data_IF_172130823255
#
_entry.id   IF_172130823255
#
_cell.length_a   1.000
_cell.length_b   1.000
_cell.length_c   1.000
_cell.angle_alpha   90.00
_cell.angle_beta   90.00
_cell.angle_gamma   90.00
#
_symmetry.space_group_name_H-M   'P 1'
#
loop_
_entity.id
_entity.type
_entity.pdbx_description
1 polymer ?
#
# COMPACT_ATOMS: atom_id res chain seq x y z
N UNK A 1 30.43 -5.27 -24.21
CA UNK A 1 31.25 -6.83 -23.94
C UNK A 1 31.24 -6.57 -22.67
N UNK A 2 30.33 -6.36 -21.71
CA UNK A 2 30.32 -6.07 -19.68
C UNK A 2 29.53 -6.98 -19.15
N UNK A 3 29.98 -8.26 -18.82
CA UNK A 3 29.51 -9.54 -18.35
C UNK A 3 29.01 -8.80 -16.90
N UNK A 4 28.11 -8.39 -16.40
CA UNK A 4 27.32 -8.32 -15.59
C UNK A 4 27.52 -9.60 -14.48
N UNK A 5 28.45 -9.81 -13.73
CA UNK A 5 28.66 -11.09 -12.64
C UNK A 5 27.30 -11.04 -12.28
N UNK A 6 26.56 -12.32 -12.53
CA UNK A 6 25.25 -13.01 -12.12
C UNK A 6 25.95 -13.56 -10.63
N UNK A 7 25.27 -12.84 -9.46
CA UNK A 7 25.43 -13.22 -8.32
C UNK A 7 25.13 -15.21 -8.15
N UNK A 8 25.90 -15.56 -8.24
CA UNK A 8 26.21 -17.53 -7.86
C UNK A 8 24.98 -18.05 -7.00
N UNK A 9 24.78 -18.80 -7.16
CA UNK A 9 23.91 -19.26 -6.30
C UNK A 9 23.82 -19.63 -4.55
N UNK A 10 22.87 -18.73 -4.65
CA UNK A 10 23.80 -18.98 -2.95
C UNK A 10 23.48 -17.47 -2.34
N UNK A 11 23.10 -16.32 -2.82
CA UNK A 11 22.91 -15.28 -2.58
C UNK A 11 21.39 -15.24 -1.66
N UNK A 12 21.10 -15.05 -0.87
CA UNK A 12 20.07 -15.39 -0.09
C UNK A 12 18.95 -14.44 -0.46
N UNK A 13 18.07 -15.54 -0.48
CA UNK A 13 16.35 -15.07 -0.61
C UNK A 13 15.70 -14.00 0.07
N UNK A 14 15.54 -12.61 -0.73
CA UNK A 14 15.16 -11.61 -0.33
C UNK A 14 15.93 -10.32 -0.65
N UNK A 15 16.92 -10.47 -1.26
CA UNK A 15 17.91 -8.97 -1.53
C UNK A 15 17.71 -8.72 -3.10
N UNK A 16 17.19 -7.41 -2.95
CA UNK A 16 16.58 -6.48 -4.10
C UNK A 16 17.69 -6.40 -4.63
N UNK A 17 17.68 -6.53 -6.04
CA UNK A 17 18.77 -5.77 -6.75
C UNK A 17 18.63 -4.81 -6.70
N UNK A 18 20.06 -3.83 -7.25
CA UNK A 18 20.85 -2.20 -7.24
C UNK A 18 19.68 -1.35 -7.23
N UNK A 19 18.98 -1.65 -8.50
CA UNK A 19 17.97 -0.68 -8.57
C UNK A 19 16.39 -0.48 -7.81
N UNK A 20 16.54 -1.50 -7.20
CA UNK A 20 15.08 -1.58 -6.26
C UNK A 20 15.74 -1.03 -4.65
N UNK A 21 16.91 -1.62 -4.32
CA UNK A 21 17.58 -1.07 -3.48
C UNK A 21 17.54 0.85 -3.23
N UNK A 22 17.78 0.69 -4.40
CA UNK A 22 17.81 2.30 -4.81
C UNK A 22 16.53 2.60 -4.36
N UNK A 23 15.77 2.45 -4.71
CA UNK A 23 14.48 2.56 -4.94
C UNK A 23 13.22 2.52 -3.62
N UNK A 24 14.18 1.57 -2.94
CA UNK A 24 13.30 1.43 -1.16
C UNK A 24 14.17 2.68 -0.27
N UNK A 25 15.44 2.76 -0.84
CA UNK A 25 16.13 3.83 -0.27
C UNK A 25 15.63 4.70 0.10
N UNK A 26 15.05 5.64 -1.11
CA UNK A 26 14.23 6.77 -1.61
C UNK A 26 12.87 6.72 -0.74
N UNK A 27 12.33 5.66 -1.37
CA UNK A 27 10.44 5.51 -0.64
C UNK A 27 11.22 5.36 1.68
N UNK A 28 12.34 5.30 1.85
CA UNK A 28 12.40 5.71 3.15
C UNK A 28 12.56 6.58 3.57
N UNK A 29 13.29 7.90 2.33
CA UNK A 29 14.07 8.66 3.08
C UNK A 29 12.52 9.65 2.69
N UNK A 30 11.52 9.24 2.01
CA UNK A 30 10.00 9.92 1.62
C UNK A 30 9.46 9.75 2.91
N UNK A 31 8.81 8.77 3.57
CA UNK A 31 8.39 8.47 4.57
C UNK A 31 9.24 8.68 5.76
N UNK A 32 10.22 9.29 5.96
CA UNK A 32 10.75 10.05 6.89
C UNK A 32 10.14 11.48 6.92
N UNK A 33 10.08 12.11 5.04
CA UNK A 33 9.57 13.35 5.25
C UNK A 33 8.22 14.21 5.32
N UNK A 34 7.74 12.57 4.78
CA UNK A 34 6.13 12.38 5.38
C UNK A 34 5.71 12.17 7.34
N UNK A 35 6.42 11.57 8.26
CA UNK A 35 6.68 11.72 9.33
C UNK A 35 6.52 13.20 9.78
N UNK A 36 7.66 13.68 9.03
CA UNK A 36 8.63 14.73 9.61
C UNK A 36 6.89 16.00 8.79
N UNK A 37 6.58 16.03 8.09
CA UNK A 37 5.85 16.90 7.95
C UNK A 37 4.44 16.60 8.11
N UNK A 38 3.82 15.50 8.51
CA UNK A 38 2.81 15.02 9.25
C UNK A 38 2.54 15.95 10.76
N UNK A 39 3.75 15.62 11.23
CA UNK A 39 3.89 16.27 13.17
C UNK A 39 4.07 17.46 12.82
N UNK A 40 4.25 18.02 11.62
CA UNK A 40 4.51 19.43 11.35
C UNK A 40 2.96 20.19 11.58
N UNK A 41 2.15 19.52 11.01
CA UNK A 41 0.47 19.50 10.49
C UNK A 41 -0.14 19.39 11.78
N UNK A 42 -0.04 18.25 12.47
CA UNK A 42 -0.47 17.61 13.71
C UNK A 42 -0.28 19.09 14.39
N UNK A 43 0.80 19.55 14.64
CA UNK A 43 1.39 20.72 15.53
C UNK A 43 0.32 21.56 15.42
N UNK A 44 0.14 21.97 14.08
CA UNK A 44 0.03 23.48 13.58
C UNK A 44 -1.98 23.41 13.59
N UNK A 45 -2.11 22.58 13.25
CA UNK A 45 -3.54 21.72 14.04
C UNK A 45 -3.92 22.42 14.82
N UNK A 46 -3.31 21.54 15.60
CA UNK A 46 -3.84 21.46 17.42
C UNK A 46 -3.48 22.86 18.01
N UNK A 47 -2.62 23.92 17.34
CA UNK A 47 -2.59 25.25 17.99
C UNK A 47 -3.68 26.16 17.55
N UNK A 48 -4.33 25.69 16.33
CA UNK A 48 -5.36 26.32 16.05
C UNK A 48 -6.81 25.60 16.44
N UNK A 49 -7.06 24.40 16.84
CA UNK A 49 -8.17 23.75 16.95
C UNK A 49 -8.73 24.66 18.19
N UNK A 50 -8.42 24.83 18.94
CA UNK A 50 -9.40 25.93 19.88
C UNK A 50 -10.47 24.61 20.26
N UNK A 51 -11.92 25.07 20.62
CA UNK A 51 -12.59 24.85 20.95
C UNK A 51 -13.44 24.31 19.83
N UNK A 52 -13.21 24.42 18.24
CA UNK A 52 -13.68 24.27 17.53
C UNK A 52 -13.63 22.38 17.05
N UNK A 53 -15.09 21.58 17.41
CA UNK A 53 -15.10 20.39 16.97
C UNK A 53 -14.25 19.63 15.83
N UNK A 54 -14.57 20.38 14.41
CA UNK A 54 -14.39 20.27 13.30
C UNK A 54 -12.51 20.43 13.25
N UNK A 55 -11.79 21.24 14.21
CA UNK A 55 -9.98 21.35 13.70
C UNK A 55 -10.22 20.04 14.71
N UNK A 56 -10.57 19.69 16.14
CA UNK A 56 -10.33 18.59 16.74
C UNK A 56 -10.32 17.21 16.06
N UNK A 57 -11.62 16.98 15.08
CA UNK A 57 -11.95 15.85 14.64
C UNK A 57 -10.44 16.25 13.27
N UNK A 58 -10.21 16.97 12.91
CA UNK A 58 -8.89 17.35 11.71
C UNK A 58 -7.72 16.42 12.43
N UNK A 59 -7.53 17.29 13.74
CA UNK A 59 -6.27 16.79 14.35
C UNK A 59 -6.21 15.37 14.97
N UNK A 60 -6.88 14.68 14.82
CA UNK A 60 -7.40 12.86 15.48
C UNK A 60 -7.13 12.47 13.71
N UNK A 61 -7.74 12.64 12.68
CA UNK A 61 -7.33 12.17 11.55
C UNK A 61 -5.77 12.61 11.02
N UNK A 62 -5.42 13.49 11.04
CA UNK A 62 -3.66 13.80 11.24
C UNK A 62 -2.71 12.52 12.09
N UNK A 63 -3.10 12.37 13.09
CA UNK A 63 -2.87 11.33 14.10
C UNK A 63 -2.61 10.09 13.25
N UNK A 64 -4.18 9.80 12.86
CA UNK A 64 -4.18 8.45 12.16
C UNK A 64 -3.29 8.02 11.29
N UNK A 65 -3.46 9.46 10.25
CA UNK A 65 -2.21 9.04 9.03
C UNK A 65 -0.65 8.67 8.92
N UNK A 66 -0.61 9.15 10.45
CA UNK A 66 0.81 8.24 10.89
C UNK A 66 1.37 7.15 10.85
N UNK A 67 0.37 6.61 10.69
CA UNK A 67 0.16 5.08 11.05
C UNK A 67 0.59 4.77 10.09
N UNK A 68 0.34 4.58 8.50
CA UNK A 68 0.61 3.64 7.17
C UNK A 68 2.57 3.85 7.54
N UNK A 69 3.00 5.22 6.97
CA UNK A 69 4.16 5.74 6.83
C UNK A 69 5.01 4.82 7.92
N UNK A 70 4.58 4.96 9.44
CA UNK A 70 5.46 3.90 10.48
C UNK A 70 5.42 2.70 10.17
N UNK A 71 4.24 1.83 9.86
CA UNK A 71 3.96 0.44 9.47
C UNK A 71 4.80 0.00 8.63
N UNK A 72 5.08 1.07 7.01
CA UNK A 72 6.11 0.56 6.08
C UNK A 72 7.22 0.54 6.73
N UNK A 73 7.97 1.70 7.30
CA UNK A 73 9.63 1.48 8.13
C UNK A 73 9.42 0.61 9.22
N UNK A 74 8.71 0.12 9.62
CA UNK A 74 8.75 -1.21 10.33
C UNK A 74 8.93 -2.50 9.64
N UNK A 75 7.89 -2.38 8.44
CA UNK A 75 8.27 -3.59 8.39
C UNK A 75 9.53 -3.76 7.26
N UNK A 76 9.76 -2.55 6.33
CA UNK A 76 10.71 -2.26 5.70
C UNK A 76 11.98 -3.09 7.09
N UNK A 77 11.94 -2.48 8.09
CA UNK A 77 13.26 -2.68 9.21
C UNK A 77 13.08 -4.11 9.12
N UNK A 78 12.13 -5.11 9.63
CA UNK A 78 11.75 -6.39 9.33
C UNK A 78 12.19 -7.02 8.29
N UNK A 79 12.30 -7.03 7.53
CA UNK A 79 12.31 -8.11 6.61
C UNK A 79 14.29 -7.82 6.25
N UNK A 80 14.46 -7.39 6.25
CA UNK A 80 16.29 -7.64 6.05
C UNK A 80 16.59 -8.14 6.94
N UNK A 81 16.09 -8.56 7.87
CA UNK A 81 16.17 -9.77 8.86
C UNK A 81 16.80 -11.20 7.92
N UNK A 82 17.90 -11.92 8.75
CA UNK A 82 17.77 -13.17 7.90
C UNK A 82 17.16 -14.52 8.47
N UNK A 83 17.08 -15.36 7.32
CA UNK A 83 16.13 -16.10 7.99
C UNK A 83 16.57 -17.54 9.39
N UNK A 84 15.80 -17.68 9.85
CA UNK A 84 16.13 -18.39 11.62
C UNK A 84 15.51 -19.40 11.52
N UNK A 85 15.64 -20.42 12.17
CA UNK A 85 15.08 -21.37 12.78
C UNK A 85 13.32 -21.94 12.33
N UNK A 86 13.22 -20.40 13.20
CA UNK A 86 11.54 -19.80 13.47
C UNK A 86 11.07 -19.27 12.51
N UNK A 87 11.91 -18.84 11.58
CA UNK A 87 11.35 -18.08 10.22
C UNK A 87 11.82 -18.63 8.94
N UNK A 88 11.97 -19.31 8.85
CA UNK A 88 12.47 -20.45 7.55
C UNK A 88 12.46 -19.75 6.23
N UNK A 89 11.12 -18.81 6.25
CA UNK A 89 11.61 -18.43 4.75
C UNK A 89 12.07 -16.95 4.98
N UNK A 90 12.26 -16.25 5.83
CA UNK A 90 12.61 -15.12 6.27
C UNK A 90 11.19 -14.29 6.65
N UNK A 91 10.92 -12.81 7.15
CA UNK A 91 10.01 -12.50 7.67
C UNK A 91 9.46 -11.79 6.53
N UNK A 92 9.50 -11.95 5.06
CA UNK A 92 8.64 -11.16 4.48
C UNK A 92 7.19 -11.07 4.76
N UNK A 93 6.75 -11.66 5.44
CA UNK A 93 5.34 -11.67 5.02
C UNK A 93 4.93 -10.45 6.38
N UNK A 94 5.82 -9.86 6.77
CA UNK A 94 5.81 -8.54 7.58
C UNK A 94 5.55 -7.37 6.89
N UNK A 95 5.51 -7.16 5.26
CA UNK A 95 4.83 -6.34 4.09
C UNK A 95 2.99 -6.72 4.35
N UNK A 96 2.63 -7.62 4.47
CA UNK A 96 1.51 -7.99 4.12
C UNK A 96 1.05 -7.27 5.74
N UNK A 97 1.48 -7.33 6.94
CA UNK A 97 0.94 -7.52 7.97
C UNK A 97 0.74 -5.80 8.10
N UNK A 98 1.99 -5.30 7.46
CA UNK A 98 2.40 -3.60 7.38
C UNK A 98 1.01 -3.30 6.41
N UNK A 99 0.65 -3.70 5.82
CA UNK A 99 -0.33 -3.35 4.62
C UNK A 99 -1.96 -3.54 5.19
N UNK A 100 -1.96 -4.67 5.53
CA UNK A 100 -3.04 -4.94 7.27
C UNK A 100 -3.51 -3.69 7.90
N UNK A 101 -2.34 -3.32 8.76
CA UNK A 101 -2.62 -2.40 9.61
C UNK A 101 -2.70 -0.59 8.84
N UNK A 102 -2.02 -0.61 7.71
CA UNK A 102 -2.48 0.50 6.81
C UNK A 102 -3.90 0.73 6.56
N UNK A 103 -4.41 -0.22 6.02
CA UNK A 103 -5.68 -0.65 5.59
C UNK A 103 -6.81 -0.38 6.76
N UNK A 104 -6.15 -0.43 8.01
CA UNK A 104 -7.13 -0.65 9.11
C UNK A 104 -7.34 0.77 9.38
N UNK A 105 -5.85 0.95 9.41
CA UNK A 105 -5.84 3.22 9.63
C UNK A 105 -6.81 3.60 8.92
N UNK A 106 -6.82 3.50 7.87
CA UNK A 106 -7.66 4.10 6.48
C UNK A 106 -8.75 3.78 6.63
N UNK A 107 -9.44 2.56 6.94
CA UNK A 107 -10.77 2.25 7.18
C UNK A 107 -11.36 2.60 8.31
N UNK A 108 -10.80 3.44 9.76
CA UNK A 108 -10.81 3.42 11.15
C UNK A 108 -11.03 5.34 10.54
N UNK A 109 -9.95 5.61 9.80
CA UNK A 109 -10.29 7.07 9.18
C UNK A 109 -11.77 7.48 8.93
N UNK A 110 -12.00 6.37 7.89
CA UNK A 110 -13.27 6.80 6.98
C UNK A 110 -14.55 6.65 8.34
N UNK A 111 -14.73 5.47 8.84
CA UNK A 111 -15.50 5.15 9.69
C UNK A 111 -15.46 6.31 10.95
N UNK A 112 -14.67 6.59 11.53
CA UNK A 112 -14.86 8.45 11.89
C UNK A 112 -15.14 8.93 11.47
N UNK A 113 -14.78 9.44 10.43
CA UNK A 113 -15.64 10.98 9.45
C UNK A 113 -17.22 10.68 9.55
N UNK A 114 -17.75 9.36 9.14
CA UNK A 114 -18.98 8.93 9.29
C UNK A 114 -19.54 8.92 10.59
N UNK A 115 -19.26 8.49 10.99
CA UNK A 115 -19.77 8.84 12.85
C UNK A 115 -19.84 9.75 13.28
N UNK A 116 -18.90 10.95 13.00
CA UNK A 116 -18.83 12.55 13.07
C UNK A 116 -20.21 13.57 12.32
N UNK A 117 -20.14 13.21 10.96
CA UNK A 117 -20.73 13.80 9.98
C UNK A 117 -22.31 13.10 10.42
N UNK A 118 -22.97 12.07 10.00
CA UNK A 118 -24.06 11.50 10.63
C UNK A 118 -24.93 12.51 11.65
N UNK A 119 -24.27 12.29 12.87
CA UNK A 119 -24.67 12.98 13.96
C UNK A 119 -25.31 14.52 14.05
N UNK A 120 -24.39 15.13 13.12
CA UNK A 120 -24.63 16.19 12.67
C UNK A 120 -25.31 16.93 11.84
N UNK A 121 -25.95 16.17 11.01
CA UNK A 121 -26.58 16.16 9.39
C UNK A 121 -28.03 16.27 10.61
N UNK A 122 -28.06 15.07 11.13
CA UNK A 122 -29.37 14.62 12.05
C UNK A 122 -29.64 15.50 13.26
N UNK A 123 -28.86 16.15 13.71
CA UNK A 123 -29.32 17.18 15.05
C UNK A 123 -29.80 18.51 14.37
N UNK A 124 -29.41 18.75 12.91
CA UNK A 124 -29.15 20.00 12.78
C UNK A 124 -28.52 21.16 13.73
N UNK A 125 -27.29 20.81 13.98
CA UNK A 125 -26.68 21.85 14.89
C UNK A 125 -25.90 22.56 13.79
N UNK A 126 -26.02 24.08 13.56
CA UNK A 126 -24.94 25.00 12.98
C UNK A 126 -23.74 25.29 13.17
N UNK A 127 -22.62 24.68 12.96
CA UNK A 127 -21.23 24.57 14.13
C UNK A 127 -20.96 26.20 13.62
N UNK A 128 -20.99 26.82 15.18
CA UNK A 128 -20.69 28.17 15.05
C UNK A 128 -18.98 28.26 14.67
N UNK A 129 -18.82 29.29 13.20
CA UNK A 129 -17.88 29.94 12.87
C UNK A 129 -17.33 31.12 13.47
N UNK A 130 -16.92 31.22 14.39
CA UNK A 130 -16.86 32.98 15.40
C UNK A 130 -15.73 33.89 14.59
N UNK A 131 -16.29 35.29 15.03
CA UNK A 131 -14.83 36.20 15.13
C UNK A 131 -14.02 35.67 15.75
N UNK A 132 -12.64 36.11 15.45
CA UNK A 132 -11.60 35.70 16.25
C UNK A 132 -10.49 37.31 16.08
N UNK A 133 -10.48 37.77 17.33
CA UNK A 133 -9.16 38.78 17.03
C UNK A 133 -7.80 38.33 16.81
N UNK A 134 -7.27 38.61 15.76
CA UNK A 134 -5.53 38.61 15.45
C UNK A 134 -5.41 40.04 14.99
N UNK A 135 -3.82 40.17 16.05
CA UNK A 135 -3.73 41.25 15.86
C UNK A 135 -3.98 42.53 15.89
N UNK A 136 -5.11 42.61 16.95
CA UNK A 136 -6.13 43.70 16.67
C UNK A 136 -6.94 43.84 16.23
N UNK A 137 -7.23 42.79 15.00
CA UNK A 137 -8.61 43.04 14.04
C UNK A 137 -9.22 41.79 13.55
N UNK A 138 -10.72 42.54 14.24
CA UNK A 138 -11.93 41.45 13.93
C UNK A 138 -11.58 40.88 12.82
N UNK A 139 -11.54 39.36 12.37
CA UNK A 139 -11.89 38.79 11.05
C UNK A 139 -12.60 37.42 11.19
N UNK A 140 -13.54 37.20 10.52
CA UNK A 140 -13.82 35.74 10.04
C UNK A 140 -12.70 34.14 10.40
N UNK A 141 -13.11 33.33 11.54
CA UNK A 141 -11.99 32.25 11.84
C UNK A 141 -12.09 31.46 10.70
N UNK A 142 -13.42 31.56 9.66
CA UNK A 142 -13.71 30.75 8.54
C UNK A 142 -12.08 30.70 7.41
N UNK A 143 -11.90 32.20 7.30
CA UNK A 143 -10.48 32.52 6.74
C UNK A 143 -8.65 31.97 6.68
N UNK A 144 -9.13 31.49 8.58
CA UNK A 144 -7.97 31.03 9.08
C UNK A 144 -7.95 29.18 8.76
N UNK A 145 -9.07 29.28 8.87
CA UNK A 145 -9.45 27.49 8.56
C UNK A 145 -8.92 27.41 7.43
N UNK A 146 -9.27 27.59 6.24
CA UNK A 146 -9.70 27.60 4.65
C UNK A 146 -7.85 27.96 4.24
N UNK A 147 -6.50 28.44 4.89
CA UNK A 147 -5.38 28.54 4.87
C UNK A 147 -4.78 27.81 5.41
N UNK A 148 -4.66 27.35 6.65
CA UNK A 148 -4.43 26.24 7.22
C UNK A 148 -4.48 24.83 6.61
N UNK A 149 -6.12 24.48 6.19
CA UNK A 149 -6.47 23.24 5.64
C UNK A 149 -5.37 23.06 4.10
N UNK A 150 -5.55 24.33 3.44
CA UNK A 150 -5.10 24.36 2.12
C UNK A 150 -3.50 24.31 2.22
N UNK A 151 -2.76 24.90 3.41
CA UNK A 151 -1.63 24.56 3.73
C UNK A 151 -0.83 23.00 3.84
N UNK A 152 -2.36 22.55 4.63
CA UNK A 152 -2.08 20.95 5.18
C UNK A 152 -2.12 19.73 4.08
N UNK A 153 -3.18 20.50 3.02
CA UNK A 153 -2.81 19.73 1.63
C UNK A 153 -1.80 19.39 0.82
N UNK A 154 -1.25 19.81 0.68
CA UNK A 154 0.37 20.20 -0.23
C UNK A 154 0.86 19.27 0.14
N UNK A 155 1.30 19.35 1.25
CA UNK A 155 2.40 17.47 1.64
C UNK A 155 1.53 16.27 1.17
N UNK A 156 0.55 15.69 1.29
CA UNK A 156 -0.09 14.60 0.81
C UNK A 156 -0.46 14.47 -0.49
N UNK A 157 -0.30 16.28 -1.20
CA UNK A 157 -0.44 15.71 -2.73
C UNK A 157 0.21 15.31 -3.35
N UNK A 158 1.88 16.31 -2.98
CA UNK A 158 3.06 16.22 -3.60
C UNK A 158 3.46 14.50 -3.43
N UNK A 159 3.58 14.36 -1.64
CA UNK A 159 4.23 12.76 -1.35
C UNK A 159 3.40 11.31 -1.76
N UNK A 160 2.09 11.57 -1.74
CA UNK A 160 0.95 10.92 -2.27
C UNK A 160 1.50 10.33 -3.82
N UNK A 161 1.25 10.97 -4.80
CA UNK A 161 2.04 11.27 -6.22
C UNK A 161 3.42 10.14 -6.09
N UNK A 162 4.68 10.97 -5.62
CA UNK A 162 5.86 10.11 -5.63
C UNK A 162 5.66 8.58 -4.72
N UNK A 163 5.36 8.61 -3.93
CA UNK A 163 4.71 7.15 -3.21
C UNK A 163 3.96 6.23 -4.52
N UNK A 164 3.09 6.61 -5.32
CA UNK A 164 2.53 5.58 -5.99
C UNK A 164 3.78 5.31 -7.28
N UNK A 165 4.37 5.73 -7.47
CA UNK A 165 5.60 5.51 -8.71
C UNK A 165 6.42 4.82 -7.94
N UNK A 166 6.62 4.99 -6.68
CA UNK A 166 7.78 4.09 -5.80
C UNK A 166 6.93 2.91 -5.38
N UNK A 167 5.21 2.90 -5.14
CA UNK A 167 4.76 1.25 -4.97
C UNK A 167 4.82 0.78 -6.00
N UNK A 168 4.71 1.30 -7.27
CA UNK A 168 5.01 0.16 -8.52
C UNK A 168 6.07 -0.11 -8.71
N UNK A 169 6.91 0.54 -8.67
CA UNK A 169 8.44 0.43 -8.74
C UNK A 169 8.82 -1.12 -7.87
N UNK A 170 8.52 -0.78 -6.59
CA UNK A 170 9.08 -1.68 -5.75
C UNK A 170 7.75 -2.96 -5.08
N UNK A 171 6.79 -3.09 -6.07
CA UNK A 171 5.90 -4.05 -5.99
C UNK A 171 5.27 -3.54 -4.62
N UNK A 172 5.15 -2.88 -3.82
CA UNK A 172 4.83 -2.76 -2.04
C UNK A 172 3.37 -1.98 -2.04
N UNK A 173 2.53 -2.91 -1.76
CA UNK A 173 1.35 -2.35 -1.42
C UNK A 173 0.76 -1.27 -0.08
N UNK A 174 1.85 -1.45 1.16
CA UNK A 174 2.47 -0.73 2.01
C UNK A 174 2.25 0.45 1.83
N UNK A 175 3.37 0.71 0.82
CA UNK A 175 3.22 2.21 0.50
C UNK A 175 2.07 2.67 -0.46
N UNK A 176 1.48 1.86 -1.25
CA UNK A 176 0.42 2.03 -1.94
C UNK A 176 -0.72 2.59 -1.38
N UNK A 177 -1.25 2.02 -0.43
CA UNK A 177 -1.98 1.75 0.82
C UNK A 177 -1.61 3.42 1.75
N UNK A 178 -0.72 3.59 1.97
CA UNK A 178 0.20 4.87 2.35
C UNK A 178 0.08 6.13 1.47
N UNK A 179 -0.21 5.84 0.21
CA UNK A 179 -0.68 6.66 -0.91
C UNK A 179 -2.12 6.74 -0.80
N UNK A 180 -2.96 6.52 -0.69
CA UNK A 180 -4.25 6.39 -0.33
C UNK A 180 -4.90 7.26 0.51
N UNK A 181 -3.83 7.10 1.64
CA UNK A 181 -4.07 7.69 3.15
C UNK A 181 -3.73 9.16 2.69
N UNK A 182 -2.80 9.50 2.10
CA UNK A 182 -2.16 10.43 1.58
C UNK A 182 -3.43 11.40 0.87
N UNK A 183 -3.78 10.71 -0.28
CA UNK A 183 -5.36 10.99 -0.57
C UNK A 183 -6.37 11.44 0.09
N UNK A 184 -7.03 10.38 0.96
CA UNK A 184 -7.70 10.80 2.04
C UNK A 184 -7.50 12.02 2.58
N UNK A 185 -5.85 12.50 3.00
CA UNK A 185 -5.85 13.31 3.69
C UNK A 185 -6.02 14.68 3.07
N UNK A 186 -5.66 15.39 2.07
CA UNK A 186 -6.03 15.94 1.18
C UNK A 186 -7.44 16.54 0.32
N UNK A 187 -7.87 15.15 0.87
CA UNK A 187 -9.59 14.76 -0.35
C UNK A 187 -10.41 15.54 1.40
N UNK A 188 -10.25 15.36 2.80
CA UNK A 188 -11.08 15.91 3.40
C UNK A 188 -10.69 17.41 4.13
N UNK A 189 -9.46 17.79 3.61
CA UNK A 189 -8.94 19.01 3.79
C UNK A 189 -9.65 19.88 3.02
N UNK A 190 -9.74 19.43 1.73
CA UNK A 190 -10.68 20.02 0.43
C UNK A 190 -12.28 20.14 0.97
N UNK A 191 -12.35 19.15 1.15
CA UNK A 191 -13.80 19.10 2.02
C UNK A 191 -14.31 20.04 2.68
N UNK A 192 -13.28 20.29 4.07
CA UNK A 192 -13.30 21.08 4.67
C UNK A 192 -13.38 22.78 4.56
N UNK A 193 -12.67 22.90 3.34
CA UNK A 193 -12.69 24.16 2.52
C UNK A 193 -14.23 24.56 2.02
N UNK A 194 -14.58 23.42 1.23
CA UNK A 194 -15.57 23.29 1.28
C UNK A 194 -16.99 23.75 1.88
N UNK A 195 -16.79 22.86 3.16
CA UNK A 195 -17.85 23.08 3.99
C UNK A 195 -17.67 24.73 4.77
N UNK A 196 -16.55 24.92 5.40
CA UNK A 196 -16.39 26.22 5.57
C UNK A 196 -17.02 27.25 4.69
N UNK A 197 -16.63 26.93 3.68
CA UNK A 197 -17.34 28.23 2.45
C UNK A 197 -18.97 27.91 2.23
N UNK A 198 -19.37 27.18 2.53
CA UNK A 198 -20.78 26.65 2.73
C UNK A 198 -21.53 27.26 4.16
N UNK A 199 -20.86 27.12 4.54
CA UNK A 199 -21.14 27.67 5.84
C UNK A 199 -21.55 29.27 5.87
N UNK A 200 -20.46 30.01 5.15
CA UNK A 200 -19.80 31.37 5.52
C UNK A 200 -20.79 31.52 4.46
N UNK A 201 -21.27 31.01 3.43
CA UNK A 201 -23.34 31.45 2.83
C UNK A 201 -24.29 30.80 3.06
N UNK A 202 -24.32 30.37 4.61
CA UNK A 202 -25.38 30.02 5.24
C UNK A 202 -25.63 28.73 5.41
N UNK A 203 -25.01 27.46 4.42
CA UNK A 203 -25.48 26.54 3.97
C UNK A 203 -24.81 25.65 5.12
N UNK A 204 -25.82 25.25 6.29
CA UNK A 204 -25.26 25.10 7.36
C UNK A 204 -24.66 23.16 7.55
N UNK A 205 -25.61 22.71 6.60
CA UNK A 205 -24.86 21.56 6.13
C UNK A 205 -24.04 20.96 5.20
N UNK A 206 -23.28 21.84 4.63
CA UNK A 206 -22.52 21.77 3.62
C UNK A 206 -21.09 20.92 3.87
N UNK A 207 -20.69 21.26 5.38
CA UNK A 207 -19.45 20.52 6.01
C UNK A 207 -19.84 18.84 6.19
N UNK A 208 -21.02 18.85 6.74
CA UNK A 208 -21.09 17.39 6.41
C UNK A 208 -21.48 16.35 5.91
N UNK A 209 -22.22 17.12 4.78
CA UNK A 209 -22.36 16.79 3.71
C UNK A 209 -21.07 15.96 2.78
N UNK A 210 -20.01 17.38 2.93
CA UNK A 210 -18.92 17.05 1.58
C UNK A 210 -18.11 16.10 2.49
N UNK A 211 -17.56 15.61 3.64
CA UNK A 211 -17.14 15.06 4.84
C UNK A 211 -18.19 13.77 4.52
N UNK A 212 -19.19 13.42 4.48
CA UNK A 212 -19.76 12.11 4.52
C UNK A 212 -19.84 11.54 2.77
N UNK A 213 -19.15 12.40 2.04
CA UNK A 213 -18.98 12.01 0.49
C UNK A 213 -17.83 11.37 0.07
N UNK A 214 -16.91 12.30 0.82
CA UNK A 214 -15.22 11.70 0.85
C UNK A 214 -15.38 10.16 1.77
N UNK A 215 -15.67 10.48 3.03
CA UNK A 215 -16.10 9.26 3.97
C UNK A 215 -16.15 8.00 3.25
N UNK A 216 -17.09 8.20 2.15
CA UNK A 216 -17.69 6.68 1.87
C UNK A 216 -16.47 6.39 0.54
N UNK A 217 -15.13 7.36 0.21
CA UNK A 217 -14.30 7.09 -0.55
C UNK A 217 -13.07 6.37 0.06
N UNK A 218 -12.95 6.87 1.36
CA UNK A 218 -11.88 6.63 2.22
C UNK A 218 -12.40 4.89 2.75
N UNK A 219 -13.66 4.88 3.18
CA UNK A 219 -14.19 3.26 3.41
C UNK A 219 -13.93 2.50 2.20
N UNK A 220 -14.17 2.39 1.03
CA UNK A 220 -14.22 1.74 -0.11
C UNK A 220 -12.58 1.41 -0.30
N UNK A 221 -11.80 2.50 -0.03
CA UNK A 221 -10.32 2.40 0.14
C UNK A 221 -9.70 1.70 0.95
N UNK A 222 -10.24 1.83 2.32
CA UNK A 222 -10.15 1.19 3.53
C UNK A 222 -10.48 -0.30 3.06
N UNK A 223 -11.27 -0.74 2.92
CA UNK A 223 -11.97 -2.31 2.83
C UNK A 223 -11.11 -2.23 1.83
N UNK A 224 -10.71 -2.15 0.69
CA UNK A 224 -9.88 -3.01 -0.61
C UNK A 224 -8.62 -2.78 -0.14
N UNK A 225 -8.28 -2.27 0.80
CA UNK A 225 -6.64 -2.46 1.24
C UNK A 225 -6.30 -3.59 2.01
N UNK A 226 -7.82 -3.62 3.10
CA UNK A 226 -7.94 -4.74 4.04
C UNK A 226 -8.13 -6.30 3.14
N UNK A 227 -9.01 -5.77 2.18
CA UNK A 227 -9.03 -7.22 1.69
C UNK A 227 -8.05 -7.89 0.76
N UNK A 228 -7.31 -6.85 0.22
CA UNK A 228 -6.38 -7.21 -0.41
C UNK A 228 -4.75 -8.15 0.65
N UNK A 229 -4.67 -6.85 1.42
CA UNK A 229 -3.90 -7.51 2.83
C UNK A 229 -4.24 -8.89 3.49
N UNK A 230 -5.18 -9.03 3.64
CA UNK A 230 -5.85 -10.82 3.93
C UNK A 230 -5.44 -11.93 3.25
N UNK A 231 -6.17 -11.39 1.94
CA UNK A 231 -5.87 -12.16 0.57
C UNK A 231 -4.45 -12.46 0.50
N UNK A 232 -3.32 -11.92 0.34
CA UNK A 232 -1.68 -11.95 1.10
C UNK A 232 -1.48 -12.90 2.01
N UNK A 233 -1.99 -12.37 2.93
CA UNK A 233 -1.75 -13.84 4.50
C UNK A 233 -2.07 -14.27 4.67
N UNK A 234 -3.32 -15.11 3.44
CA UNK A 234 -3.92 -16.31 3.21
C UNK A 234 -3.38 -16.74 2.04
N UNK A 235 -2.45 -17.01 1.71
CA UNK A 235 -2.04 -17.33 0.38
C UNK A 235 -2.51 -16.90 -0.77
N UNK A 236 -2.99 -16.22 -1.16
CA UNK A 236 -3.79 -15.39 -2.29
C UNK A 236 -2.93 -15.86 -3.84
N UNK A 237 -3.44 -16.23 -4.64
CA UNK A 237 -2.29 -15.84 -6.03
C UNK A 237 -2.08 -14.30 -6.08
N UNK A 238 -1.01 -14.54 -6.34
CA UNK A 238 -0.13 -13.05 -6.40
C UNK A 238 -1.12 -11.86 -7.64
N UNK A 239 -0.77 -10.53 -6.79
CA UNK A 239 -1.78 -9.89 -8.05
C UNK A 239 -1.05 -8.27 -7.70
N UNK A 240 -0.91 -7.15 -8.94
CA UNK A 240 -0.68 -6.09 -8.72
C UNK A 240 -0.01 -5.54 -7.32
N UNK A 241 0.41 -4.17 -7.63
CA UNK A 241 0.74 -3.39 -6.67
C UNK A 241 -0.76 -2.84 -6.07
N UNK A 242 -1.31 -3.04 -6.39
CA UNK A 242 -2.73 -1.94 -6.07
C UNK A 242 -3.33 -3.05 -5.81
N UNK A 243 -3.45 -4.55 -5.50
CA UNK A 243 -4.03 -5.73 -5.65
C UNK A 243 -5.47 -5.44 -6.21
N UNK A 244 -5.48 -5.36 -6.90
CA UNK A 244 -6.86 -4.95 -8.03
C UNK A 244 -6.70 -6.52 -8.95
N UNK A 245 -5.78 -6.56 -9.46
CA UNK A 245 -5.60 -7.85 -10.32
C UNK A 245 -4.42 -8.70 -10.51
N UNK A 246 -4.77 -9.87 -11.02
CA UNK A 246 -3.66 -10.60 -10.77
C UNK A 246 -2.41 -10.30 -11.66
N UNK A 247 -1.25 -10.98 -11.08
CA UNK A 247 0.26 -10.30 -11.59
C UNK A 247 -0.15 -10.76 -13.08
N UNK A 248 0.70 -10.00 -13.86
CA UNK A 248 0.59 -10.50 -15.24
C UNK A 248 1.63 -11.80 -15.41
N UNK A 249 3.04 -11.67 -14.39
CA UNK A 249 4.10 -12.49 -14.50
C UNK A 249 3.80 -14.10 -13.97
N UNK A 250 2.24 -13.83 -13.61
CA UNK A 250 2.00 -15.41 -13.07
C UNK A 250 1.08 -16.23 -14.59
N UNK A 251 1.16 -15.92 -15.53
CA UNK A 251 0.78 -16.17 -16.58
C UNK A 251 2.00 -16.41 -18.08
N UNK A 252 2.94 -15.12 -17.85
CA UNK A 252 4.17 -15.28 -18.42
C UNK A 252 5.10 -16.24 -18.18
N UNK A 253 5.51 -16.55 -17.24
CA UNK A 253 5.92 -17.72 -16.71
C UNK A 253 5.52 -19.23 -16.98
N UNK A 254 4.09 -19.44 -16.82
CA UNK A 254 3.64 -20.86 -17.15
C UNK A 254 3.76 -20.81 -18.94
N UNK A 255 3.62 -19.63 -19.70
CA UNK A 255 4.15 -19.61 -20.85
C UNK A 255 5.36 -19.58 -21.53
N UNK A 256 6.49 -18.96 -20.50
CA UNK A 256 7.93 -19.30 -20.89
C UNK A 256 8.60 -20.79 -20.94
N UNK A 257 7.87 -21.57 -19.48
CA UNK A 257 8.50 -22.53 -19.23
C UNK A 257 8.26 -23.81 -20.49
N UNK A 258 6.71 -23.76 -21.17
CA UNK A 258 6.10 -24.04 -21.98
C UNK A 258 6.43 -23.85 -22.93
N UNK A 259 7.27 -23.11 -23.64
CA UNK A 259 7.45 -22.33 -25.39
C UNK A 259 9.23 -22.65 -25.08
N UNK A 260 9.74 -22.71 -24.05
CA UNK A 260 10.92 -23.22 -24.01
C UNK A 260 11.50 -24.11 -23.79
N UNK A 261 10.79 -24.66 -23.06
CA UNK A 261 11.35 -26.29 -22.38
C UNK A 261 10.69 -27.48 -22.91
N UNK A 262 11.43 -27.91 -24.33
CA UNK A 262 10.96 -28.78 -24.96
C UNK A 262 10.72 -30.50 -24.60
N UNK A 263 11.10 -30.53 -23.32
CA UNK A 263 10.54 -31.85 -22.75
C UNK A 263 9.29 -32.06 -21.90
N UNK A 264 8.90 -30.19 -21.46
CA UNK A 264 7.78 -30.06 -21.19
C UNK A 264 6.01 -30.22 -21.67
N UNK A 265 5.19 -30.97 -21.48
CA UNK A 265 4.26 -30.80 -22.24
C UNK A 265 3.31 -29.81 -21.39
N UNK A 266 3.03 -29.56 -19.83
CA UNK A 266 2.14 -28.83 -19.52
C UNK A 266 2.77 -28.12 -17.95
N UNK A 267 2.94 -26.74 -17.85
CA UNK A 267 3.09 -26.25 -17.06
C UNK A 267 2.45 -25.36 -16.50
N UNK A 268 2.81 -25.32 -15.22
CA UNK A 268 1.11 -24.60 -14.29
C UNK A 268 2.35 -24.14 -13.06
N UNK A 269 1.99 -23.29 -12.63
CA UNK A 269 2.25 -22.20 -11.59
C UNK A 269 1.66 -21.79 -10.36
N UNK A 270 1.77 -21.85 -8.91
CA UNK A 270 1.61 -21.32 -7.65
C UNK A 270 2.08 -20.14 -7.85
N UNK A 271 1.90 -18.71 -7.41
CA UNK A 271 2.47 -17.59 -7.53
C UNK A 271 1.66 -16.94 -6.38
N UNK A 272 2.42 -16.85 -5.76
CA UNK A 272 2.02 -15.91 -4.12
C UNK A 272 2.94 -14.78 -3.92
N UNK A 273 2.77 -13.68 -3.43
CA UNK A 273 3.30 -12.73 -2.48
C UNK A 273 4.08 -12.95 -1.55
N UNK A 274 5.15 -12.71 -1.43
CA UNK A 274 6.10 -12.46 -0.04
C UNK A 274 6.63 -10.84 0.03
N UNK A 275 5.96 -10.59 0.04
CA UNK A 275 6.34 -9.01 0.08
C UNK A 275 7.00 -8.44 -1.35
N UNK A 276 7.79 -8.16 -1.23
CA UNK A 276 8.29 -7.61 -2.56
C UNK A 276 8.74 -8.66 -4.10
N UNK A 277 8.68 -9.90 -3.09
CA UNK A 277 9.19 -10.87 -4.23
C UNK A 277 7.86 -11.89 -4.25
N UNK A 278 7.92 -13.01 -5.17
CA UNK A 278 7.32 -14.39 -5.66
C UNK A 278 8.03 -15.54 -4.76
N UNK A 279 6.86 -15.84 -4.17
CA UNK A 279 7.08 -17.61 -3.85
C UNK A 279 6.21 -18.19 -5.07
N UNK A 280 7.22 -19.14 -5.59
CA UNK A 280 6.65 -19.57 -6.70
C UNK A 280 6.95 -21.11 -6.96
N UNK A 281 5.98 -21.81 -6.88
CA UNK A 281 5.71 -23.38 -7.32
C UNK A 281 5.25 -23.64 -8.98
N UNK A 282 6.24 -24.10 -9.61
CA UNK A 282 6.24 -24.46 -10.60
C UNK A 282 6.03 -26.15 -11.11
N UNK A 283 4.99 -26.35 -11.30
CA UNK A 283 4.62 -27.64 -11.36
C UNK A 283 4.43 -28.11 -12.90
N UNK A 284 5.44 -28.99 -13.62
CA UNK A 284 5.68 -29.68 -14.71
C UNK A 284 5.37 -31.06 -15.36
N UNK A 285 4.13 -31.31 -16.42
CA UNK A 285 4.16 -32.64 -16.70
C UNK A 285 5.22 -32.75 -17.64
N UNK A 286 5.94 -33.72 -17.93
CA UNK A 286 6.76 -34.43 -18.71
C UNK A 286 6.10 -34.90 -20.11
N UNK A 287 6.62 -34.76 -21.17
CA UNK A 287 6.16 -35.43 -22.73
C UNK A 287 6.45 -37.15 -22.15
N UNK A 288 5.28 -37.60 -22.92
CA UNK A 288 4.77 -39.22 -22.44
C UNK A 288 6.31 -39.60 -22.44
N UNK A 289 7.05 -40.38 -21.45
CA UNK A 289 8.40 -41.37 -22.04
C UNK A 289 9.18 -40.60 -21.23
N UNK A 290 9.31 -39.38 -20.87
CA UNK A 290 10.44 -38.57 -20.67
C UNK A 290 10.57 -38.20 -19.33
N UNK A 291 11.65 -38.64 -18.51
CA UNK A 291 11.96 -38.19 -17.26
C UNK A 291 13.56 -37.19 -16.91
N UNK A 292 12.37 -36.18 -16.33
CA UNK A 292 13.60 -35.11 -16.69
C UNK A 292 14.79 -35.00 -15.57
N UNK A 293 16.18 -34.81 -16.01
CA UNK A 293 17.19 -34.80 -14.66
C UNK A 293 17.32 -33.78 -13.84
N UNK A 294 18.01 -34.04 -13.00
CA UNK A 294 18.37 -32.66 -11.91
C UNK A 294 18.90 -31.10 -12.26
N UNK A 295 19.64 -31.79 -13.76
CA UNK A 295 20.48 -30.49 -14.72
C UNK A 295 19.35 -29.12 -15.40
N UNK A 296 18.50 -30.71 -16.11
CA UNK A 296 17.32 -30.02 -16.65
C UNK A 296 16.10 -28.94 -15.60
N UNK A 297 15.97 -29.89 -14.30
CA UNK A 297 14.95 -28.85 -13.56
C UNK A 297 15.77 -27.70 -12.80
N UNK A 298 16.87 -27.73 -12.54
CA UNK A 298 17.79 -26.65 -12.03
C UNK A 298 18.33 -25.74 -13.56
N UNK A 299 17.42 -26.09 -14.41
CA UNK A 299 17.64 -25.40 -15.76
C UNK A 299 16.25 -24.12 -15.94
N UNK A 300 14.91 -25.15 -15.89
CA UNK A 300 14.24 -24.41 -15.44
C UNK A 300 13.61 -23.48 -14.81
N UNK A 301 14.64 -23.57 -13.48
CA UNK A 301 14.68 -22.83 -12.18
C UNK A 301 15.40 -21.41 -12.61
N UNK A 302 16.30 -21.83 -13.24
CA UNK A 302 17.15 -20.41 -13.35
C UNK A 302 16.69 -20.25 -14.41
N UNK A 303 16.08 -20.24 -15.72
CA UNK A 303 15.02 -19.46 -16.54
C UNK A 303 14.16 -18.74 -16.12
N UNK A 304 13.16 -19.42 -14.83
CA UNK A 304 12.25 -19.03 -13.98
C UNK A 304 12.35 -17.41 -13.07
N UNK A 305 14.48 -17.57 -12.76
CA UNK A 305 14.71 -16.62 -12.05
C UNK A 305 15.12 -15.55 -13.03
N UNK A 306 15.09 -15.86 -14.02
CA UNK A 306 15.59 -14.85 -15.40
C UNK A 306 14.59 -14.04 -15.59
N UNK A 307 13.80 -14.40 -15.57
CA UNK A 307 12.49 -13.86 -16.14
C UNK A 307 12.07 -12.37 -15.91
N UNK A 308 12.33 -12.31 -14.18
CA UNK A 308 12.20 -10.94 -13.53
C UNK A 308 12.67 -11.07 -11.88
N UNK A 309 12.99 -10.30 -11.27
CA UNK A 309 13.71 -10.02 -10.29
C UNK A 309 12.50 -10.59 -9.38
N UNK A 310 11.61 -10.67 -9.08
CA UNK A 310 10.55 -11.03 -8.31
C UNK A 310 10.69 -12.41 -7.93
N UNK A 311 10.97 -13.61 -9.12
CA UNK A 311 11.25 -14.67 -9.08
C UNK A 311 12.32 -15.11 -8.16
N UNK A 312 12.47 -14.91 -6.93
CA UNK A 312 13.51 -15.16 -5.87
C UNK A 312 13.40 -16.37 -5.26
N UNK A 313 12.31 -17.06 -5.20
CA UNK A 313 11.86 -18.52 -4.33
C UNK A 313 10.95 -19.38 -5.20
N UNK A 314 11.53 -19.65 -5.93
CA UNK A 314 11.50 -20.81 -6.95
C UNK A 314 11.75 -22.25 -6.63
N UNK A 315 10.51 -22.97 -6.69
CA UNK A 315 10.74 -24.70 -6.69
C UNK A 315 9.86 -25.03 -7.88
N UNK A 316 10.54 -26.17 -8.68
CA UNK A 316 10.09 -27.25 -10.10
C UNK A 316 10.01 -28.13 -9.42
N UNK A 317 8.53 -28.59 -9.39
CA UNK A 317 8.05 -29.93 -9.67
C UNK A 317 7.47 -31.13 -10.22
N UNK A 318 8.08 -31.82 -10.54
CA UNK A 318 7.90 -33.05 -11.53
C UNK A 318 6.83 -33.65 -11.35
N UNK A 319 5.50 -33.96 -11.84
CA UNK A 319 4.38 -34.58 -11.39
C UNK A 319 4.01 -35.32 -13.22
N UNK A 320 3.68 -36.38 -12.51
CA UNK A 320 2.94 -37.46 -13.84
C UNK A 320 1.90 -36.82 -14.83
N UNK A 321 0.86 -36.18 -14.20
CA UNK A 321 -0.56 -35.57 -14.22
C UNK A 321 -0.82 -34.18 -12.60
N UNK A 322 -1.49 -33.52 -13.33
CA UNK A 322 -1.74 -32.14 -12.70
C UNK A 322 -3.31 -32.42 -12.25
N UNK A 323 -2.94 -32.64 -10.46
CA UNK A 323 -4.02 -32.72 -9.51
C UNK A 323 -5.01 -31.26 -9.28
N UNK A 324 -6.12 -31.13 -9.80
CA UNK A 324 -6.90 -30.14 -9.63
C UNK A 324 -6.87 -29.66 -7.97
N UNK A 325 -6.49 -30.32 -7.08
CA UNK A 325 -6.06 -29.63 -5.51
C UNK A 325 -4.59 -28.91 -5.70
N UNK A 326 -4.17 -29.23 -6.68
CA UNK A 326 -2.86 -28.83 -6.40
C UNK A 326 -2.52 -27.12 -7.33
N UNK A 327 -3.46 -27.48 -8.56
CA UNK A 327 -3.36 -26.56 -9.34
C UNK A 327 -5.20 -26.23 -9.74
N UNK A 328 -5.68 -25.45 -8.87
CA UNK A 328 -6.76 -25.29 -9.12
C UNK A 328 -7.11 -24.19 -10.93
N UNK A 329 -8.07 -24.59 -11.48
CA UNK A 329 -8.36 -23.97 -12.62
C UNK A 329 -8.97 -22.69 -12.61
#
# INVERSE_FOLDING_TARGET
MNTAKNPGPGSGIGRLPAPQQETLRKAVRYEWITIGSMIIIVIMVGLVAGQSQAMKSAWSEDIISLVPPIAFLVATRIIHRVPTRNYPYGPHRAIAVAHLVAGVALFAMGFFLVYESVPTLLSGEKPPIGMMVLFGVDFWSGWLMIVVMALSAIPPVILGHIKIKLAKELHDKVLYADADMAKADWGTALATIVGVLGIGVGLWWADSVAALVISLSILKDGVSNIRTAVLDLSDARATGYDGRHPHPLTEEVEELVRDEVEWVEVARARVRDQGHVFHTEMFVVPRAGYEPTLEELLAVRHLIEGLDWKFQDVVVVPVSHLDPHQVPR
#
